data_IF_921232762416
#
_entry.id   IF_921232762416
#
_cell.length_a   1.000
_cell.length_b   1.000
_cell.length_c   1.000
_cell.angle_alpha   90.00
_cell.angle_beta   90.00
_cell.angle_gamma   90.00
#
_symmetry.space_group_name_H-M   'P 1'
#
loop_
_entity.id
_entity.type
_entity.pdbx_description
1 polymer ?
#
# COMPACT_ATOMS: atom_id res chain seq x y z
N UNK A 1 -17.65 1.98 12.94
CA UNK A 1 -18.02 1.13 13.01
C UNK A 1 -19.44 1.13 12.30
N UNK A 2 -20.26 2.41 12.53
CA UNK A 2 -21.94 2.71 11.60
C UNK A 2 -21.35 3.10 10.06
N UNK A 3 -20.56 3.54 9.66
CA UNK A 3 -19.96 3.50 8.11
C UNK A 3 -20.08 1.70 7.35
N UNK A 4 -19.32 0.90 7.83
CA UNK A 4 -19.36 -0.20 7.95
C UNK A 4 -20.09 -0.97 7.95
N UNK A 5 -21.10 -0.65 8.99
CA UNK A 5 -22.40 -1.98 8.65
C UNK A 5 -23.16 -0.83 8.17
N UNK A 6 -23.39 -0.18 7.54
CA UNK A 6 -24.04 0.50 6.61
C UNK A 6 -23.87 -0.18 5.01
N UNK A 7 -22.66 -0.69 4.90
CA UNK A 7 -22.17 -1.00 3.50
C UNK A 7 -22.27 -2.62 3.80
N UNK A 8 -22.18 -3.23 4.76
CA UNK A 8 -22.11 -4.44 5.04
C UNK A 8 -23.83 -4.92 4.49
N UNK A 9 -24.58 -3.89 5.55
CA UNK A 9 -25.96 -4.42 4.85
C UNK A 9 -26.67 -4.38 3.58
N UNK A 10 -26.21 -3.17 3.13
CA UNK A 10 -26.26 -2.74 1.98
C UNK A 10 -25.51 -3.60 0.57
N UNK A 11 -25.24 -5.01 1.19
CA UNK A 11 -24.14 -5.67 0.08
C UNK A 11 -23.00 -4.99 -0.37
N UNK A 12 -22.34 -3.98 -0.22
CA UNK A 12 -21.24 -3.30 -0.64
C UNK A 12 -19.85 -4.18 -0.46
N UNK A 13 -20.03 -4.55 0.94
CA UNK A 13 -19.34 -5.42 1.37
C UNK A 13 -19.40 -6.93 2.43
N UNK A 14 -18.26 -7.73 2.22
CA UNK A 14 -18.50 -8.83 3.65
C UNK A 14 -18.40 -8.71 4.55
N UNK A 15 -19.27 -9.55 5.89
CA UNK A 15 -19.51 -8.78 7.01
C UNK A 15 -18.35 -8.36 7.85
N UNK A 16 -18.70 -7.43 8.34
CA UNK A 16 -17.54 -6.17 8.90
C UNK A 16 -17.20 -6.45 10.06
N UNK A 17 -17.46 -7.90 11.06
CA UNK A 17 -17.15 -8.09 12.28
C UNK A 17 -16.53 -9.18 12.24
N UNK A 18 -14.70 -9.29 11.71
CA UNK A 18 -14.44 -11.07 11.28
C UNK A 18 -12.80 -10.36 11.86
N UNK A 19 -12.21 -11.25 12.58
CA UNK A 19 -10.80 -11.82 12.86
C UNK A 19 -9.99 -12.21 11.36
N UNK A 20 -10.75 -12.77 10.56
CA UNK A 20 -9.96 -13.50 9.71
C UNK A 20 -9.44 -12.83 8.82
N UNK A 21 -8.33 -12.78 7.72
CA UNK A 21 -7.37 -12.11 7.26
C UNK A 21 -7.83 -13.37 5.48
N UNK A 22 -8.43 -14.25 5.47
CA UNK A 22 -8.83 -14.98 4.49
C UNK A 22 -9.34 -14.56 3.48
N UNK A 23 -8.97 -15.30 1.94
CA UNK A 23 -10.03 -14.19 1.26
C UNK A 23 -10.37 -15.92 -0.05
N UNK A 24 -11.48 -16.44 -0.25
CA UNK A 24 -12.64 -17.21 -0.85
C UNK A 24 -11.50 -17.09 -2.06
N UNK A 25 -11.34 -18.05 -2.55
CA UNK A 25 -10.99 -18.53 -3.89
C UNK A 25 -11.53 -17.23 -4.82
N UNK A 26 -12.61 -16.82 -5.28
CA UNK A 26 -13.63 -16.51 -5.43
C UNK A 26 -13.31 -14.76 -5.87
N UNK A 27 -12.94 -14.69 -4.35
CA UNK A 27 -12.27 -12.84 -3.67
C UNK A 27 -10.69 -12.70 -4.52
N UNK A 28 -9.99 -13.82 -4.23
CA UNK A 28 -8.67 -13.97 -5.20
C UNK A 28 -8.51 -14.18 -6.38
N UNK A 29 -9.34 -14.89 -7.12
CA UNK A 29 -9.57 -14.56 -8.36
C UNK A 29 -9.90 -12.83 -8.99
N UNK A 30 -11.60 -12.43 -8.13
CA UNK A 30 -11.48 -11.07 -8.29
C UNK A 30 -10.62 -10.15 -8.42
N UNK A 31 -9.48 -10.17 -7.21
CA UNK A 31 -8.70 -8.66 -7.16
C UNK A 31 -7.41 -9.11 -7.83
N UNK A 32 -7.35 -10.47 -8.42
CA UNK A 32 -6.52 -10.66 -9.65
C UNK A 32 -6.72 -10.38 -10.94
N UNK A 33 -7.83 -10.25 -10.67
CA UNK A 33 -8.61 -9.81 -12.30
C UNK A 33 -8.49 -8.37 -12.33
N UNK A 34 -8.89 -7.35 -11.21
CA UNK A 34 -8.89 -6.06 -11.15
C UNK A 34 -7.33 -5.32 -10.97
N UNK A 35 -6.27 -6.52 -10.26
CA UNK A 35 -5.30 -5.74 -10.80
C UNK A 35 -4.72 -5.67 -11.90
N UNK A 36 -5.22 -7.10 -12.69
CA UNK A 36 -4.76 -6.96 -14.22
C UNK A 36 -5.19 -5.50 -14.94
N UNK A 37 -6.43 -5.36 -14.62
CA UNK A 37 -7.15 -5.02 -15.68
C UNK A 37 -6.86 -3.17 -15.48
N UNK A 38 -6.27 -2.86 -14.26
CA UNK A 38 -5.77 -1.33 -13.62
C UNK A 38 -4.69 -1.07 -13.82
N UNK A 39 -3.89 -2.14 -13.36
CA UNK A 39 -2.66 -2.30 -12.88
C UNK A 39 -1.36 -2.47 -13.97
N UNK A 40 -2.19 -3.96 -14.82
CA UNK A 40 -1.35 -4.53 -15.45
C UNK A 40 -0.88 -6.17 -15.42
N UNK A 41 -0.66 -6.90 -16.12
CA UNK A 41 -0.37 -8.33 -15.54
C UNK A 41 0.83 -8.43 -14.73
N UNK A 42 1.96 -7.34 -14.98
CA UNK A 42 3.37 -7.29 -14.25
C UNK A 42 2.63 -7.23 -12.45
N UNK A 43 1.89 -6.20 -11.79
CA UNK A 43 1.11 -6.34 -10.72
C UNK A 43 0.74 -7.78 -10.17
N UNK A 44 0.45 -8.87 -11.25
CA UNK A 44 -0.19 -9.71 -10.26
C UNK A 44 0.95 -10.74 -10.05
N UNK A 45 0.92 -11.39 -8.64
CA UNK A 45 2.29 -12.24 -8.30
C UNK A 45 1.89 -13.73 -9.30
N UNK A 46 2.66 -14.81 -9.37
CA UNK A 46 2.60 -15.47 -9.49
C UNK A 46 1.81 -16.99 -8.96
N UNK A 47 2.02 -16.47 -7.75
CA UNK A 47 1.70 -17.39 -6.78
C UNK A 47 0.33 -16.41 -5.95
N UNK A 48 -0.65 -16.87 -5.91
CA UNK A 48 -1.83 -16.56 -4.61
C UNK A 48 -1.46 -16.15 -3.58
N UNK A 49 -1.13 -14.87 -3.09
CA UNK A 49 -1.08 -14.29 -1.92
C UNK A 49 -1.67 -15.09 -0.69
N UNK A 50 -1.53 -15.95 0.49
CA UNK A 50 -2.01 -15.90 1.21
C UNK A 50 -1.87 -15.67 2.97
N UNK A 51 -2.99 -15.47 4.14
CA UNK A 51 -2.19 -15.12 4.90
C UNK A 51 -3.17 -15.58 6.44
N UNK A 52 -1.47 -15.92 7.11
CA UNK A 52 -2.24 -17.24 7.94
C UNK A 52 -3.16 -16.19 9.59
N UNK A 53 -3.89 -16.41 9.53
CA UNK A 53 -4.50 -15.96 10.95
C UNK A 53 -3.98 -16.71 12.38
N UNK A 54 -3.26 -15.34 13.06
CA UNK A 54 -2.95 -15.62 13.99
C UNK A 54 -3.94 -15.72 15.14
N UNK A 55 -5.16 -15.87 15.08
CA UNK A 55 -6.29 -16.30 16.58
C UNK A 55 -6.27 -17.55 16.57
N UNK A 56 -6.05 -17.57 17.75
CA UNK A 56 -6.68 -18.91 17.98
C UNK A 56 -7.69 -18.72 19.25
N UNK A 57 -8.59 -19.68 17.77
CA UNK A 57 -9.96 -19.90 17.73
C UNK A 57 -10.85 -19.06 17.60
N UNK A 58 -10.20 -18.49 16.04
CA UNK A 58 -10.77 -18.02 15.36
C UNK A 58 -11.83 -19.20 14.27
N UNK A 59 -13.10 -19.14 14.32
CA UNK A 59 -14.07 -20.25 13.73
C UNK A 59 -13.83 -20.10 12.20
N UNK A 60 -13.39 -21.18 11.57
CA UNK A 60 -12.77 -21.33 10.28
C UNK A 60 -13.16 -20.97 9.15
N UNK A 61 -14.74 -20.49 9.16
CA UNK A 61 -15.90 -19.80 8.24
C UNK A 61 -15.70 -18.72 8.13
N UNK A 62 -14.89 -18.08 8.78
CA UNK A 62 -15.09 -16.51 8.75
C UNK A 62 -14.10 -15.96 7.47
N UNK A 63 -14.53 -15.10 6.52
CA UNK A 63 -13.79 -14.67 5.71
C UNK A 63 -13.72 -13.19 5.85
N UNK A 64 -11.87 -12.41 5.11
CA UNK A 64 -11.91 -11.30 5.67
C UNK A 64 -13.00 -9.73 4.98
N UNK A 65 -12.74 -9.17 5.39
CA UNK A 65 -13.70 -8.12 5.35
C UNK A 65 -13.28 -7.67 3.57
N UNK A 66 -14.38 -7.48 2.91
CA UNK A 66 -13.73 -7.38 1.48
C UNK A 66 -14.69 -6.53 0.86
N UNK A 67 -15.00 -5.66 -0.54
CA UNK A 67 -16.01 -5.58 -1.44
C UNK A 67 -16.25 -7.06 -1.89
N UNK A 68 -18.07 -6.94 -1.96
CA UNK A 68 -18.94 -8.01 -1.79
C UNK A 68 -18.86 -8.34 -3.41
N UNK A 69 -19.65 -9.55 -3.45
CA UNK A 69 -19.20 -9.92 -5.56
C UNK A 69 -18.19 -10.91 -5.37
N UNK A 70 -18.29 -11.22 -6.93
CA UNK A 70 -17.31 -12.06 -7.70
C UNK A 70 -16.77 -11.11 -8.81
N UNK A 71 -17.11 -9.60 -9.26
CA UNK A 71 -16.01 -8.19 -9.89
C UNK A 71 -16.49 -7.47 -8.32
N UNK A 72 -15.29 -6.77 -8.06
CA UNK A 72 -15.33 -5.80 -7.48
C UNK A 72 -15.76 -4.81 -7.88
N UNK A 73 -16.07 -3.73 -7.60
CA UNK A 73 -16.44 -2.30 -8.07
C UNK A 73 -15.65 -1.59 -7.37
N UNK A 74 -15.02 -0.67 -8.24
CA UNK A 74 -14.10 0.68 -8.19
C UNK A 74 -14.88 1.50 -7.06
N UNK A 75 -13.96 2.14 -6.19
CA UNK A 75 -14.59 3.05 -5.24
C UNK A 75 -15.31 4.24 -6.32
N UNK A 76 -14.33 4.71 -7.73
CA UNK A 76 -15.46 5.65 -9.27
C UNK A 76 -16.69 5.16 -9.27
N UNK A 77 -16.58 3.91 -9.36
CA UNK A 77 -18.14 3.25 -9.89
C UNK A 77 -18.87 3.33 -8.95
N UNK A 78 -18.38 3.40 -7.56
CA UNK A 78 -19.34 3.29 -6.99
C UNK A 78 -19.68 5.29 -6.43
N UNK A 79 -19.04 6.19 -6.85
CA UNK A 79 -18.86 7.72 -6.22
C UNK A 79 -20.28 8.29 -6.49
N UNK A 80 -21.28 7.85 -7.19
CA UNK A 80 -22.70 8.18 -7.32
C UNK A 80 -23.97 7.31 -6.15
N UNK A 81 -23.33 6.58 -5.41
CA UNK A 81 -24.43 5.69 -4.72
C UNK A 81 -23.57 5.68 -3.19
N UNK A 82 -22.13 6.36 -2.94
CA UNK A 82 -21.62 6.37 -1.55
C UNK A 82 -21.16 7.44 -1.24
N UNK A 83 -21.69 7.98 -0.19
CA UNK A 83 -21.23 9.45 0.01
C UNK A 83 -20.40 9.44 1.48
N UNK A 84 -19.78 10.65 1.69
CA UNK A 84 -19.12 10.89 3.17
C UNK A 84 -17.95 9.13 3.80
N UNK A 85 -18.05 9.34 4.83
CA UNK A 85 -17.85 8.06 5.73
C UNK A 85 -17.88 6.58 5.42
N UNK A 86 -18.79 5.99 4.18
CA UNK A 86 -19.25 5.25 3.65
C UNK A 86 -18.50 5.06 2.13
N UNK A 87 -17.78 6.22 1.66
CA UNK A 87 -17.15 6.35 0.20
C UNK A 87 -15.72 5.94 1.08
N UNK A 88 -15.44 6.39 1.87
CA UNK A 88 -13.99 6.58 2.85
C UNK A 88 -13.68 5.04 2.90
N UNK A 89 -14.91 3.98 3.98
CA UNK A 89 -14.65 3.35 4.00
C UNK A 89 -14.76 2.48 2.94
N UNK A 90 -15.03 2.40 2.01
CA UNK A 90 -15.32 1.23 1.26
C UNK A 90 -14.31 1.20 0.10
N UNK A 91 -13.60 2.73 -0.27
CA UNK A 91 -11.87 2.54 -0.94
C UNK A 91 -10.67 2.03 0.11
N UNK A 92 -10.91 2.03 1.35
CA UNK A 92 -9.83 1.55 2.06
C UNK A 92 -10.02 -0.23 1.63
N UNK A 93 -11.06 -0.31 2.30
CA UNK A 93 -11.41 -2.14 2.13
C UNK A 93 -10.91 -2.51 0.42
N UNK A 94 -11.44 -1.68 -0.19
CA UNK A 94 -11.25 -2.00 -1.55
C UNK A 94 -9.58 -2.02 -1.76
N UNK A 95 -9.18 -0.99 -1.63
CA UNK A 95 -7.74 -0.36 -1.61
C UNK A 95 -6.62 -1.91 -1.39
N UNK A 96 -7.19 -1.83 0.24
CA UNK A 96 -6.05 -3.03 1.34
C UNK A 96 -6.75 -4.58 0.55
N UNK A 97 -7.49 -4.63 -0.28
CA UNK A 97 -8.13 -6.06 -0.91
C UNK A 97 -7.14 -6.72 -2.09
N UNK A 98 -7.17 -5.45 -2.89
CA UNK A 98 -6.61 -5.56 -4.09
C UNK A 98 -4.67 -5.50 -3.86
N UNK A 99 -4.74 -4.30 -2.68
CA UNK A 99 -3.12 -4.50 -2.50
C UNK A 99 -2.44 -5.75 -2.06
N UNK A 100 -3.47 -6.57 -1.50
CA UNK A 100 -2.84 -7.92 -0.54
C UNK A 100 -2.89 -9.11 -1.36
N UNK A 101 -3.02 -8.38 -2.91
CA UNK A 101 -2.90 -9.56 -4.04
C UNK A 101 -1.98 -9.29 -5.13
N UNK A 102 -1.22 -8.04 -4.65
CA UNK A 102 -0.64 -7.68 -5.51
C UNK A 102 1.15 -7.56 -5.43
N UNK A 103 1.84 -7.74 -6.37
CA UNK A 103 3.77 -8.19 -6.11
C UNK A 103 3.88 -7.29 -5.09
N UNK A 104 5.27 -7.42 -4.28
CA UNK A 104 5.56 -6.60 -3.44
C UNK A 104 6.38 -5.40 -4.47
N UNK A 105 6.67 -3.92 -3.87
CA UNK A 105 7.27 -3.16 -4.05
C UNK A 105 8.89 -3.54 -3.96
N UNK A 106 9.72 -2.92 -5.09
CA UNK A 106 10.81 -3.27 -5.11
C UNK A 106 11.34 -1.80 -4.89
N UNK A 107 12.64 -1.64 -4.49
CA UNK A 107 13.06 -0.82 -4.05
C UNK A 107 15.17 -1.01 -3.84
N UNK A 108 15.80 0.02 -3.70
CA UNK A 108 17.08 -0.16 -3.63
C UNK A 108 17.16 0.97 -2.54
N UNK A 109 17.97 0.62 -0.94
CA UNK A 109 18.37 1.23 -0.56
C UNK A 109 19.51 2.17 -1.14
N UNK A 110 19.53 3.83 -0.94
CA UNK A 110 21.00 4.24 -1.33
C UNK A 110 21.16 4.67 -0.23
N UNK A 111 22.68 5.00 0.00
CA UNK A 111 23.29 5.50 0.92
C UNK A 111 24.35 6.55 0.73
N UNK A 112 24.49 8.05 0.74
CA UNK A 112 25.17 8.71 0.05
C UNK A 112 26.09 9.55 1.01
N UNK A 113 27.23 9.26 0.57
CA UNK A 113 28.05 10.22 1.45
C UNK A 113 28.72 11.04 0.50
N UNK A 114 28.48 12.67 0.69
CA UNK A 114 29.06 14.14 0.15
C UNK A 114 30.23 14.01 1.07
N UNK A 115 31.45 14.66 0.36
CA UNK A 115 32.48 15.58 1.18
C UNK A 115 32.76 17.27 0.58
N UNK A 116 33.14 17.95 1.09
CA UNK A 116 33.02 19.45 0.71
C UNK A 116 34.10 19.64 1.63
N UNK A 117 34.77 20.56 0.58
CA UNK A 117 36.31 20.94 1.13
C UNK A 117 36.25 22.45 2.47
N UNK A 118 36.85 22.55 3.04
CA UNK A 118 36.16 23.19 3.92
C UNK A 118 37.22 24.28 4.56
N UNK A 119 38.46 24.38 3.52
CA UNK A 119 39.33 25.04 3.61
C UNK A 119 40.61 24.56 4.56
N UNK A 120 41.32 24.90 5.55
CA UNK A 120 41.90 25.26 6.76
C UNK A 120 41.72 24.71 7.70
N UNK A 121 40.09 23.97 7.27
CA UNK A 121 39.44 23.20 8.58
C UNK A 121 39.05 21.86 7.84
N UNK A 122 39.70 21.43 6.96
CA UNK A 122 40.15 20.26 6.36
C UNK A 122 38.66 19.56 4.93
N UNK A 123 38.63 18.01 5.51
CA UNK A 123 36.84 17.96 4.21
C UNK A 123 35.49 17.99 5.42
N UNK A 124 34.71 17.89 5.47
CA UNK A 124 33.60 17.79 5.90
C UNK A 124 33.13 16.82 5.42
N UNK A 125 32.28 15.87 6.01
CA UNK A 125 31.74 15.13 5.52
C UNK A 125 30.52 14.38 5.96
N UNK A 126 29.51 14.97 5.22
CA UNK A 126 27.76 14.43 5.57
C UNK A 126 27.92 13.16 4.55
N UNK A 127 26.50 12.59 5.52
CA UNK A 127 25.78 11.26 4.75
C UNK A 127 24.51 11.30 5.10
N UNK A 128 24.13 10.95 4.17
CA UNK A 128 22.49 10.08 4.12
C UNK A 128 21.69 9.21 3.82
N UNK A 129 20.76 8.90 3.72
CA UNK A 129 20.19 7.28 3.11
C UNK A 129 18.82 7.75 2.84
N UNK A 130 18.45 6.85 1.59
CA UNK A 130 16.93 7.15 1.36
C UNK A 130 16.73 6.06 0.27
N UNK A 131 15.55 5.56 0.15
CA UNK A 131 14.58 4.68 -0.78
C UNK A 131 14.77 5.11 -2.27
N UNK A 132 15.19 4.19 -3.23
CA UNK A 132 14.44 4.94 -4.69
C UNK A 132 13.70 3.51 -4.77
N UNK A 133 11.96 3.56 -5.10
CA UNK A 133 11.09 2.62 -5.30
C UNK A 133 12.12 2.50 -7.13
N UNK A 134 11.77 1.39 -7.40
CA UNK A 134 12.01 0.73 -8.76
C UNK A 134 11.25 -0.31 -9.49
N UNK A 135 10.18 -0.24 -8.36
CA UNK A 135 9.01 -1.28 -9.05
C UNK A 135 7.61 -0.72 -7.78
N UNK A 136 6.75 -0.34 -8.01
CA UNK A 136 5.96 0.38 -7.13
C UNK A 136 5.09 -0.67 -6.11
N UNK A 137 5.34 -1.59 -7.02
CA UNK A 137 4.02 -2.87 -6.60
C UNK A 137 3.06 -2.65 -5.78
N UNK A 138 2.08 -3.36 -4.47
CA UNK A 138 1.09 -3.21 -4.03
C UNK A 138 0.70 -1.60 -3.89
N UNK A 139 2.23 -0.65 -3.31
CA UNK A 139 2.15 0.91 -3.05
C UNK A 139 1.22 1.69 -4.21
N UNK A 140 1.07 0.92 -5.38
CA UNK A 140 0.47 1.81 -6.72
C UNK A 140 -1.33 2.12 -6.43
N UNK A 141 -1.89 0.61 -5.22
CA UNK A 141 -2.80 0.94 -4.90
C UNK A 141 -3.43 1.40 -3.67
N UNK A 142 -2.28 0.98 -2.76
CA UNK A 142 -2.63 1.64 -1.37
C UNK A 142 -0.79 1.49 -0.17
N UNK A 143 -1.09 2.91 -0.04
CA UNK A 143 -0.05 3.30 0.54
C UNK A 143 -0.61 3.86 2.02
N UNK A 144 -0.63 3.13 2.72
CA UNK A 144 -1.22 3.24 4.58
C UNK A 144 -0.32 4.71 5.03
N UNK A 145 -1.60 5.10 5.14
CA UNK A 145 -1.50 6.63 6.09
C UNK A 145 -1.44 6.41 7.29
N UNK A 146 -0.41 7.30 8.01
CA UNK A 146 -0.40 7.21 9.14
C UNK A 146 -1.41 8.16 9.94
N UNK A 147 -2.05 8.17 10.84
CA UNK A 147 -2.81 8.85 11.82
C UNK A 147 -2.39 9.55 12.87
N UNK A 148 -0.52 9.45 12.64
CA UNK A 148 0.28 10.37 13.95
C UNK A 148 1.27 11.33 12.12
N UNK A 149 0.90 12.10 12.56
CA UNK A 149 2.05 13.24 11.45
C UNK A 149 2.92 13.10 11.80
N UNK A 150 3.64 13.13 12.88
CA UNK A 150 5.13 12.81 13.57
C UNK A 150 5.64 11.27 13.22
N UNK A 151 4.79 10.19 12.92
CA UNK A 151 5.28 8.97 12.89
C UNK A 151 5.39 9.20 10.88
N UNK A 152 4.92 9.96 10.39
CA UNK A 152 5.23 10.10 9.06
C UNK A 152 6.15 10.75 8.99
N UNK A 153 7.09 11.71 9.56
CA UNK A 153 8.19 12.74 9.33
C UNK A 153 9.43 11.81 9.89
N UNK A 154 9.03 10.65 10.45
CA UNK A 154 9.99 9.13 10.75
C UNK A 154 9.99 8.25 9.82
N UNK A 155 9.08 8.11 8.83
CA UNK A 155 9.11 6.93 7.89
C UNK A 155 8.70 7.45 6.28
N UNK A 156 8.55 8.69 6.42
CA UNK A 156 8.91 9.61 4.70
C UNK A 156 10.49 9.03 4.87
N UNK A 157 10.92 7.72 3.97
CA UNK A 157 12.32 7.84 3.66
C UNK A 157 12.18 8.73 2.47
N UNK A 158 13.43 9.53 3.07
CA UNK A 158 13.69 10.72 1.44
C UNK A 158 13.88 10.25 0.73
N UNK A 159 12.70 9.98 -0.26
CA UNK A 159 13.14 9.60 -1.64
C UNK A 159 14.37 10.32 -2.63
N UNK A 160 15.42 10.02 -2.31
CA UNK A 160 16.85 10.59 -2.78
C UNK A 160 16.65 10.58 -4.47
N UNK A 161 17.33 11.65 -5.00
CA UNK A 161 17.18 11.94 -6.49
C UNK A 161 18.07 10.78 -6.62
N UNK A 162 18.18 10.07 -8.28
CA UNK A 162 19.26 9.56 -9.06
C UNK A 162 20.28 10.35 -9.01
N UNK A 163 21.84 10.07 -8.38
CA UNK A 163 22.87 10.55 -8.17
C UNK A 163 24.27 9.21 -8.53
N UNK A 164 25.02 9.72 -9.44
CA UNK A 164 25.93 9.15 -9.36
C UNK A 164 26.61 9.39 -8.80
N UNK A 165 28.30 7.93 -8.50
CA UNK A 165 29.25 8.87 -8.07
C UNK A 165 30.09 9.52 -8.41
N UNK A 166 30.70 10.20 -7.66
CA UNK A 166 31.78 11.71 -8.49
C UNK A 166 30.52 12.93 -8.72
N UNK A 167 29.28 12.74 -8.65
CA UNK A 167 28.79 14.07 -9.23
C UNK A 167 28.72 14.89 -8.32
N UNK A 168 29.01 16.37 -8.83
CA UNK A 168 29.53 17.41 -7.85
C UNK A 168 27.63 18.00 -7.94
N UNK A 169 27.38 18.71 -6.76
CA UNK A 169 26.27 19.08 -6.56
C UNK A 169 26.96 20.77 -6.18
N UNK A 170 25.84 21.61 -6.01
CA UNK A 170 25.68 23.13 -6.27
C UNK A 170 25.53 23.05 -4.62
N UNK A 171 26.45 23.40 -3.57
CA UNK A 171 25.97 23.98 -2.56
C UNK A 171 25.09 25.67 -2.58
N UNK A 172 23.67 25.35 -2.13
CA UNK A 172 22.83 26.51 -2.45
C UNK A 172 22.66 27.24 -0.67
N UNK A 173 22.83 28.17 -0.36
CA UNK A 173 22.73 29.20 1.02
C UNK A 173 21.77 29.06 1.40
#
# INVERSE_FOLDING_TARGET
>A
MQAAQSLYENGYITYMRTDSTNLSEQAVSAARSQITSLYGPDYVPEKVRTYATKSRGAQEAHEAIRPAGESFRTPEGLARELDGDRARVYELIWQRTVASQMKDANGLRTNIRFEADAGERGTAVFTTSGKVITFPGFLRAYVEGSDDPDAERGDQERLLPPLSQGQQLPVES
#
